data_IF_962168445826
#
_entry.id   IF_962168445826
#
_cell.length_a   1.000
_cell.length_b   1.000
_cell.length_c   1.000
_cell.angle_alpha   90.00
_cell.angle_beta   90.00
_cell.angle_gamma   90.00
#
_symmetry.space_group_name_H-M   'P 1'
#
loop_
_entity.id
_entity.type
_entity.pdbx_description
1 polymer ?
#
# COMPACT_ATOMS: atom_id res chain seq x y z
N UNK A 1 -13.03 11.36 0.81
CA UNK A 1 -11.94 11.52 -0.42
C UNK A 1 -10.79 11.46 0.68
N UNK A 2 -10.31 9.99 0.12
CA UNK A 2 -8.83 9.15 0.44
C UNK A 2 -7.76 10.07 -0.32
N UNK A 3 -6.46 10.39 0.79
CA UNK A 3 -5.80 11.50 0.38
C UNK A 3 -5.00 11.00 -1.07
N UNK A 4 -5.17 9.97 -1.25
CA UNK A 4 -4.44 10.04 -3.02
C UNK A 4 -5.64 10.35 -3.79
N UNK A 5 -6.77 10.27 -3.81
CA UNK A 5 -7.19 10.47 -4.74
C UNK A 5 -7.37 12.52 -5.04
N UNK A 6 -6.84 12.92 -4.04
CA UNK A 6 -6.57 14.40 -4.16
C UNK A 6 -5.48 14.32 -4.60
N UNK A 7 -4.23 13.76 -4.35
CA UNK A 7 -3.16 13.91 -4.75
C UNK A 7 -2.86 13.77 -6.32
N UNK A 8 -3.72 12.27 -6.59
CA UNK A 8 -4.00 12.00 -8.04
C UNK A 8 -4.28 13.15 -9.06
N UNK A 9 -5.55 13.94 -8.33
CA UNK A 9 -6.52 15.01 -8.81
C UNK A 9 -5.47 16.65 -9.23
N UNK A 10 -4.40 16.76 -8.05
CA UNK A 10 -3.95 18.08 -8.32
C UNK A 10 -2.70 17.77 -8.13
N UNK A 11 -1.62 16.62 -8.38
CA UNK A 11 -0.67 16.75 -7.72
C UNK A 11 0.24 17.16 -6.75
N UNK A 12 -0.57 17.77 -5.74
CA UNK A 12 -0.31 18.38 -4.44
C UNK A 12 0.36 16.95 -3.42
N UNK A 13 1.68 16.88 -3.41
CA UNK A 13 2.12 15.96 -2.91
C UNK A 13 2.01 15.73 -0.93
N UNK A 14 1.63 17.03 -1.16
CA UNK A 14 0.87 17.01 0.51
C UNK A 14 -0.18 16.52 1.04
N UNK A 15 -1.31 16.31 -0.02
CA UNK A 15 -2.30 15.21 -0.02
C UNK A 15 -2.33 14.03 0.05
N UNK A 16 -1.07 13.21 -0.23
CA UNK A 16 -0.58 12.21 -0.23
C UNK A 16 -0.94 11.56 1.24
N UNK A 17 -0.63 10.43 1.51
CA UNK A 17 -1.12 9.92 3.25
C UNK A 17 -0.08 9.57 3.48
N UNK A 18 0.42 10.06 4.33
CA UNK A 18 1.55 9.17 5.13
C UNK A 18 1.85 7.85 5.02
N UNK A 19 3.00 7.29 5.13
CA UNK A 19 3.16 5.71 5.60
C UNK A 19 2.63 4.98 6.37
N UNK A 20 2.85 5.18 7.54
CA UNK A 20 2.10 4.98 8.51
C UNK A 20 0.14 5.10 8.16
N UNK A 21 0.15 5.71 7.83
CA UNK A 21 -1.93 5.87 7.39
C UNK A 21 -2.11 5.04 6.56
N UNK A 22 -0.92 4.64 5.45
CA UNK A 22 -1.08 3.51 4.16
C UNK A 22 -0.92 2.36 5.26
N UNK A 23 -0.25 1.90 5.89
CA UNK A 23 0.25 0.66 6.94
C UNK A 23 -1.11 0.32 7.47
N UNK A 24 -1.26 1.23 8.36
CA UNK A 24 -2.58 1.05 9.06
C UNK A 24 -4.14 0.49 8.35
N UNK A 25 -4.05 1.62 6.93
CA UNK A 25 -5.21 0.86 6.03
C UNK A 25 -5.12 -0.19 5.44
N UNK A 26 -4.04 -0.87 5.45
CA UNK A 26 -4.30 -1.95 4.75
C UNK A 26 -4.08 -3.12 4.89
N UNK A 27 -2.54 -3.20 6.40
CA UNK A 27 -2.25 -4.20 6.96
C UNK A 27 -2.88 -5.10 7.19
N UNK A 28 -4.26 -5.15 7.73
CA UNK A 28 -5.23 -6.24 7.91
C UNK A 28 -5.83 -6.80 7.13
N UNK A 29 -6.07 -6.31 5.43
CA UNK A 29 -6.09 -6.88 4.43
C UNK A 29 -5.33 -7.12 3.16
N UNK A 30 -3.90 -6.93 3.61
CA UNK A 30 -2.66 -7.81 2.99
C UNK A 30 -2.56 -8.95 4.19
N UNK A 31 -2.51 -9.03 5.31
CA UNK A 31 -2.38 -10.08 6.22
C UNK A 31 -3.51 -11.33 5.91
N UNK A 32 -4.44 -10.95 5.97
CA UNK A 32 -5.48 -11.93 5.79
C UNK A 32 -5.59 -12.72 4.27
N UNK A 33 -4.46 -11.96 3.35
CA UNK A 33 -4.54 -12.42 2.20
C UNK A 33 -3.40 -13.05 1.93
N UNK A 34 -2.56 -12.82 2.46
CA UNK A 34 -0.96 -13.59 2.82
C UNK A 34 -1.20 -15.35 3.87
N UNK A 35 -2.23 -14.90 4.35
CA UNK A 35 -2.43 -16.05 5.78
C UNK A 35 -3.63 -17.11 4.64
N UNK A 36 -4.53 -16.82 3.86
CA UNK A 36 -4.91 -17.50 2.67
C UNK A 36 -4.15 -17.93 1.75
N UNK A 37 -3.35 -17.58 1.54
CA UNK A 37 -2.40 -17.81 0.50
C UNK A 37 -0.99 -18.79 0.87
N UNK A 38 -0.28 -18.69 2.05
CA UNK A 38 0.13 -19.60 2.72
C UNK A 38 -0.07 -20.79 3.53
N UNK A 39 -1.08 -20.47 4.51
CA UNK A 39 -1.83 -21.10 5.23
C UNK A 39 -1.30 -21.41 6.83
N UNK A 40 -0.22 -20.45 6.71
CA UNK A 40 0.38 -20.71 8.26
C UNK A 40 1.18 -19.13 8.32
N UNK A 41 1.04 -18.34 9.80
CA UNK A 41 1.51 -17.39 10.42
C UNK A 41 2.36 -17.01 9.93
N UNK A 42 3.38 -17.58 10.21
CA UNK A 42 4.67 -17.13 9.85
C UNK A 42 5.16 -17.04 8.77
N UNK A 43 4.83 -17.72 7.34
CA UNK A 43 4.73 -16.89 5.88
C UNK A 43 3.80 -16.26 6.12
N UNK A 44 2.81 -15.89 6.68
CA UNK A 44 2.15 -14.59 6.62
C UNK A 44 2.46 -13.30 6.58
N UNK A 45 2.94 -13.25 7.59
CA UNK A 45 3.87 -12.02 8.55
C UNK A 45 4.59 -11.95 7.16
N UNK A 46 5.86 -12.74 6.92
CA UNK A 46 7.10 -12.58 5.64
C UNK A 46 6.40 -11.93 4.63
N UNK A 47 5.50 -12.33 4.01
CA UNK A 47 4.78 -11.94 3.05
C UNK A 47 4.25 -10.62 2.50
N UNK A 48 3.18 -10.21 4.17
CA UNK A 48 2.78 -9.23 4.41
C UNK A 48 3.82 -7.88 4.33
N UNK A 49 4.97 -8.37 4.91
CA UNK A 49 6.25 -6.94 5.54
C UNK A 49 7.05 -7.01 4.06
N UNK A 50 7.49 -8.64 2.81
CA UNK A 50 7.78 -8.12 1.56
C UNK A 50 6.58 -7.00 0.97
N UNK A 51 5.87 -7.44 0.91
CA UNK A 51 4.81 -6.65 0.13
C UNK A 51 4.30 -5.32 0.45
N UNK A 52 4.70 -4.97 1.69
CA UNK A 52 4.85 -3.47 2.64
C UNK A 52 6.75 -2.79 1.83
N UNK A 53 7.18 -3.46 2.14
CA UNK A 53 8.47 -3.26 1.35
C UNK A 53 8.88 -2.69 0.20
N UNK A 54 8.18 -3.93 -0.56
CA UNK A 54 8.27 -3.44 -1.95
C UNK A 54 7.50 -1.86 -2.47
N UNK A 55 6.48 -1.79 -1.74
CA UNK A 55 5.15 -0.68 -1.93
C UNK A 55 5.95 0.75 -1.41
N UNK A 56 6.43 0.47 -0.18
CA UNK A 56 7.42 1.57 0.29
C UNK A 56 8.49 1.92 -0.92
N UNK A 57 9.63 1.22 -1.44
CA UNK A 57 10.37 1.42 -2.40
C UNK A 57 9.62 2.29 -3.73
N UNK A 58 9.07 1.45 -3.61
CA UNK A 58 7.88 2.42 -5.19
C UNK A 58 7.23 3.60 -5.05
N UNK A 59 6.59 4.03 -3.66
CA UNK A 59 5.66 5.31 -3.36
C UNK A 59 6.61 5.89 -3.76
N UNK A 60 8.03 5.70 -3.08
CA UNK A 60 8.86 7.38 -3.68
C UNK A 60 9.22 8.10 -4.85
N UNK A 61 8.67 7.07 -5.93
CA UNK A 61 8.94 7.60 -7.23
C UNK A 61 7.33 7.23 -7.99
N UNK A 62 6.50 7.64 -7.14
CA UNK A 62 4.66 7.47 -7.74
C UNK A 62 4.51 8.90 -7.94
N UNK A 63 4.23 8.78 -9.18
CA UNK A 63 3.58 9.64 -10.42
C UNK A 63 1.76 10.21 -9.78
N UNK A 64 1.27 11.34 -10.29
CA UNK A 64 -0.59 11.47 -9.87
C UNK A 64 -0.46 10.71 -11.48
N UNK A 65 -1.53 9.56 -10.49
CA UNK A 65 -2.62 8.73 -11.79
C UNK A 65 -3.75 8.07 -11.11
N UNK A 66 -3.89 7.01 -11.35
CA UNK A 66 -4.84 6.43 -9.77
C UNK A 66 -4.17 5.16 -9.45
N UNK A 67 -4.28 5.63 -7.97
CA UNK A 67 -3.13 5.37 -6.93
C UNK A 67 -3.70 3.35 -6.44
N UNK A 68 -4.62 3.18 -7.10
CA UNK A 68 -5.45 1.97 -6.75
C UNK A 68 -4.75 1.01 -8.21
N UNK A 69 -4.90 1.36 -9.38
CA UNK A 69 -4.45 0.34 -10.35
C UNK A 69 -3.00 0.67 -10.30
N UNK A 70 -1.89 1.55 -10.02
CA UNK A 70 -0.48 1.38 -9.49
C UNK A 70 -0.38 0.68 -8.52
N UNK A 71 -1.12 0.43 -7.55
CA UNK A 71 -0.96 -0.79 -6.28
C UNK A 71 -1.31 -1.99 -6.55
N UNK A 72 -1.88 -2.25 -7.38
CA UNK A 72 -2.28 -3.60 -8.19
C UNK A 72 -1.13 -4.03 -9.39
N UNK A 73 -0.38 -3.31 -9.93
CA UNK A 73 0.81 -3.61 -10.75
C UNK A 73 1.80 -4.45 -10.24
#
# INVERSE_FOLDING_TARGET
MTGTAVFDATGDKAAMPSWDELVRQHADRVYRLAYRLSGNQHDAEDLTQETFIRVFRSVQNYQPGTFEGWLHR
#
